data_IF_947260677192
#
_entry.id   IF_947260677192
#
_cell.length_a   1.000
_cell.length_b   1.000
_cell.length_c   1.000
_cell.angle_alpha   90.00
_cell.angle_beta   90.00
_cell.angle_gamma   90.00
#
_symmetry.space_group_name_H-M   'P 1'
#
loop_
_entity.id
_entity.type
_entity.pdbx_description
1 polymer ?
#
# COMPACT_ATOMS: atom_id res chain seq x y z
N UNK A 1 -19.24 -8.84 3.13
CA UNK A 1 -17.80 -8.97 3.68
C UNK A 1 -16.95 -9.39 2.72
N UNK A 2 -16.24 -8.42 2.59
CA UNK A 2 -14.54 -8.47 1.60
C UNK A 2 -13.27 -9.08 2.14
N UNK A 3 -12.64 -9.97 1.46
CA UNK A 3 -11.56 -10.72 1.97
C UNK A 3 -10.75 -10.21 0.60
N UNK A 4 -9.57 -10.21 0.85
CA UNK A 4 -8.04 -10.33 0.07
C UNK A 4 -6.98 -11.07 0.36
N UNK A 5 -6.95 -11.85 -0.15
CA UNK A 5 -5.30 -13.04 0.24
C UNK A 5 -4.03 -12.97 -0.70
N UNK A 6 -2.95 -12.74 0.33
CA UNK A 6 -1.79 -12.14 -0.28
C UNK A 6 -0.15 -12.78 0.54
N UNK A 7 0.17 -13.61 -0.12
CA UNK A 7 1.48 -14.18 -0.04
C UNK A 7 2.11 -13.15 1.15
N UNK A 8 2.85 -14.34 2.06
CA UNK A 8 3.38 -13.30 3.23
C UNK A 8 4.84 -13.20 2.31
N UNK A 9 5.38 -14.41 1.58
CA UNK A 9 6.68 -14.15 0.92
C UNK A 9 6.43 -12.70 0.15
N UNK A 10 5.94 -12.63 -0.73
CA UNK A 10 5.59 -10.81 -1.36
C UNK A 10 5.40 -9.84 -0.75
N UNK A 11 4.89 -9.89 0.14
CA UNK A 11 4.24 -8.93 1.06
C UNK A 11 4.41 -8.95 2.68
N UNK A 12 4.97 -7.61 3.13
CA UNK A 12 5.08 -7.22 4.35
C UNK A 12 4.70 -6.87 5.05
N UNK A 13 4.30 -6.96 6.58
CA UNK A 13 3.14 -7.14 7.54
C UNK A 13 2.61 -5.65 7.25
N UNK A 14 3.77 -4.43 7.65
CA UNK A 14 4.17 -3.09 7.99
C UNK A 14 3.71 -2.45 6.38
N UNK A 15 4.15 -3.12 5.27
CA UNK A 15 3.02 -2.52 4.39
C UNK A 15 1.83 -2.49 4.29
N UNK A 16 0.90 -3.83 4.64
CA UNK A 16 -0.51 -4.04 5.01
C UNK A 16 -0.78 -2.50 5.93
N UNK A 17 -0.15 -2.71 6.82
CA UNK A 17 -0.79 -1.55 8.01
C UNK A 17 -0.84 -0.32 7.45
N UNK A 18 0.28 0.03 6.57
CA UNK A 18 0.31 1.40 6.15
C UNK A 18 -0.49 1.70 4.87
N UNK A 19 -1.15 0.89 4.12
CA UNK A 19 -2.28 0.81 3.49
C UNK A 19 -3.89 0.26 4.01
N UNK A 20 -3.73 -0.13 4.97
CA UNK A 20 -4.76 -0.14 5.57
C UNK A 20 -5.37 1.14 6.34
N UNK A 21 -3.97 1.41 6.93
CA UNK A 21 -4.23 2.84 7.65
C UNK A 21 -4.45 4.18 6.54
N UNK A 22 -4.26 3.82 5.58
CA UNK A 22 -4.30 5.06 4.23
C UNK A 22 -5.81 4.67 3.97
N UNK A 23 -6.42 3.72 3.83
CA UNK A 23 -7.98 3.55 3.67
C UNK A 23 -8.90 3.90 4.88
N UNK A 24 -8.22 3.70 6.07
CA UNK A 24 -9.08 4.07 7.54
C UNK A 24 -10.56 4.53 6.91
N UNK A 25 -10.48 5.97 6.46
CA UNK A 25 -11.67 6.66 6.40
C UNK A 25 -12.63 5.61 4.97
N UNK A 26 -12.32 4.63 4.36
CA UNK A 26 -13.50 4.17 3.43
C UNK A 26 -13.57 2.53 3.72
N UNK A 27 -12.49 2.01 4.60
CA UNK A 27 -12.70 0.53 4.61
C UNK A 27 -12.05 0.59 6.25
N UNK A 28 -12.86 -0.17 7.29
CA UNK A 28 -12.13 -0.97 8.39
C UNK A 28 -11.68 -2.26 8.09
N UNK A 29 -10.05 -1.76 7.68
CA UNK A 29 -9.54 -3.45 6.88
C UNK A 29 -8.88 -3.81 8.28
N UNK A 30 -9.35 -5.44 8.35
CA UNK A 30 -8.86 -6.06 9.70
C UNK A 30 -7.35 -6.67 8.82
N UNK A 31 -6.06 -7.21 9.20
CA UNK A 31 -5.02 -7.78 9.37
C UNK A 31 -5.28 -8.74 9.84
N UNK A 32 -5.45 -10.26 9.39
CA UNK A 32 -4.97 -11.40 9.99
C UNK A 32 -4.10 -12.41 9.05
N UNK A 33 -3.55 -13.52 9.69
CA UNK A 33 -2.85 -14.05 9.35
C UNK A 33 -3.38 -15.97 9.21
N UNK A 34 -3.40 -16.39 7.80
CA UNK A 34 -3.50 -17.80 7.90
C UNK A 34 -2.39 -18.69 7.07
N UNK A 35 -1.70 -19.41 7.67
CA UNK A 35 -0.91 -20.02 7.20
C UNK A 35 0.25 -19.46 6.83
N UNK A 36 0.67 -19.24 5.51
CA UNK A 36 1.33 -18.62 4.76
C UNK A 36 0.62 -17.16 4.10
N UNK A 37 -0.29 -17.32 4.45
CA UNK A 37 -0.76 -15.80 3.84
C UNK A 37 -1.58 -14.89 4.42
N UNK A 38 -1.00 -13.90 4.61
CA UNK A 38 -1.93 -12.79 5.01
C UNK A 38 -3.51 -12.31 4.60
N UNK A 39 -4.48 -12.50 5.60
CA UNK A 39 -5.94 -12.16 5.32
C UNK A 39 -6.18 -10.95 5.53
N UNK A 40 -6.73 -10.12 4.52
CA UNK A 40 -7.20 -8.82 4.52
C UNK A 40 -8.96 -8.71 4.55
N UNK A 41 -9.64 -8.17 5.37
CA UNK A 41 -10.96 -7.78 5.64
C UNK A 41 -11.45 -6.92 5.96
N UNK A 42 -12.73 -6.37 5.19
CA UNK A 42 -13.58 -5.23 5.91
C UNK A 42 -15.24 -5.66 5.07
N UNK A 43 -15.85 -4.84 5.90
CA UNK A 43 -17.45 -4.50 5.99
C UNK A 43 -17.73 -3.81 4.77
N UNK A 44 -18.41 -4.43 3.78
CA UNK A 44 -19.11 -3.47 2.67
C UNK A 44 -20.40 -4.21 2.15
N UNK A 45 -21.22 -3.70 1.44
CA UNK A 45 -22.29 -4.29 0.74
C UNK A 45 -21.88 -5.48 -0.18
N UNK A 46 -22.71 -6.41 -0.52
CA UNK A 46 -22.00 -7.44 -1.48
C UNK A 46 -22.07 -7.03 -3.13
N UNK A 47 -22.91 -5.60 -2.95
CA UNK A 47 -22.93 -5.25 -4.35
C UNK A 47 -21.43 -3.96 -4.03
N UNK A 48 -20.48 -3.89 -3.85
CA UNK A 48 -19.42 -3.40 -3.67
C UNK A 48 -18.29 -3.76 -3.03
N UNK A 49 -18.39 -5.31 -3.20
CA UNK A 49 -17.30 -6.04 -2.76
C UNK A 49 -16.61 -6.36 -3.55
N UNK A 50 -16.95 -6.45 -4.87
CA UNK A 50 -15.58 -6.66 -5.95
C UNK A 50 -15.24 -5.42 -6.26
N UNK A 51 -15.64 -4.22 -6.55
CA UNK A 51 -14.81 -3.29 -6.51
C UNK A 51 -13.92 -2.47 -5.44
N UNK A 52 -14.71 -3.01 -4.46
CA UNK A 52 -13.44 -3.01 -3.14
C UNK A 52 -12.32 -3.26 -3.30
N UNK A 53 -12.63 -4.83 -3.00
CA UNK A 53 -11.15 -5.97 -3.83
C UNK A 53 -10.14 -5.34 -4.67
N UNK A 54 -10.70 -4.66 -5.77
CA UNK A 54 -9.92 -4.41 -6.51
C UNK A 54 -8.94 -2.89 -6.25
N UNK A 55 -10.05 -1.63 -5.68
CA UNK A 55 -9.66 -0.77 -4.84
C UNK A 55 -8.07 -1.33 -3.99
N UNK A 56 -8.62 -2.09 -2.71
CA UNK A 56 -7.50 -2.46 -2.20
C UNK A 56 -6.40 -2.78 -2.56
N UNK A 57 -7.11 -3.84 -3.20
CA UNK A 57 -5.64 -4.87 -4.08
C UNK A 57 -4.64 -3.45 -4.92
N UNK A 58 -5.23 -2.67 -5.69
CA UNK A 58 -4.49 -1.37 -6.35
C UNK A 58 -3.91 -0.45 -5.19
N UNK A 59 -4.25 -0.57 -4.02
CA UNK A 59 -3.52 0.35 -3.18
C UNK A 59 -2.05 -0.69 -2.22
N UNK A 60 -2.45 -1.65 -2.10
CA UNK A 60 -1.42 -2.36 -1.78
C UNK A 60 -0.42 -2.42 -2.79
N UNK A 61 -0.63 -2.81 -4.10
CA UNK A 61 0.37 -2.89 -4.84
C UNK A 61 1.52 -1.39 -4.78
N UNK A 62 0.31 -0.11 -5.06
CA UNK A 62 0.72 1.41 -4.84
C UNK A 62 2.18 1.42 -3.54
N UNK A 63 1.56 0.96 -2.21
CA UNK A 63 1.81 0.93 -1.45
C UNK A 63 3.41 0.33 -1.38
N UNK A 64 3.69 -1.06 -1.96
CA UNK A 64 4.79 -1.86 -2.30
C UNK A 64 5.95 -1.26 -3.07
N UNK A 65 5.41 -0.57 -4.45
CA UNK A 65 5.84 0.09 -4.89
C UNK A 65 6.55 1.30 -4.26
N UNK A 66 6.20 1.98 -3.37
CA UNK A 66 6.58 3.22 -2.77
C UNK A 66 7.38 2.75 -1.39
N UNK A 67 7.55 1.37 -1.03
CA UNK A 67 8.33 1.20 0.17
C UNK A 67 9.41 0.86 -0.68
N UNK A 68 9.38 0.05 -2.23
CA UNK A 68 10.59 -0.06 -2.81
C UNK A 68 11.30 1.30 -3.38
N UNK A 69 10.21 2.09 -3.56
CA UNK A 69 11.26 3.29 -4.14
C UNK A 69 11.86 3.93 -3.09
N UNK A 70 10.95 3.92 -1.70
CA UNK A 70 11.70 4.55 -0.29
C UNK A 70 13.12 4.06 -0.21
N UNK A 71 13.29 2.49 0.07
CA UNK A 71 14.01 1.29 0.72
C UNK A 71 15.64 1.99 -0.76
N UNK A 72 14.95 1.67 -1.99
CA UNK A 72 15.81 0.95 -3.07
C UNK A 72 16.29 2.17 -3.60
N UNK A 73 15.95 3.24 -3.54
CA UNK A 73 16.38 4.22 -4.38
C UNK A 73 16.16 5.80 -3.96
N UNK A 74 16.55 5.48 -2.54
CA UNK A 74 16.42 6.88 -1.56
C UNK A 74 17.69 7.49 -2.20
N UNK A 75 18.46 7.55 -2.28
CA UNK A 75 19.93 7.99 -2.23
C UNK A 75 20.02 8.78 -3.67
N UNK A 76 19.14 8.02 -5.18
CA UNK A 76 18.97 8.65 -6.35
C UNK A 76 17.94 9.73 -6.09
N UNK A 77 16.85 9.15 -5.09
CA UNK A 77 15.80 10.62 -5.10
C UNK A 77 16.39 11.43 -4.45
N UNK A 78 17.01 11.37 -3.65
CA UNK A 78 17.70 12.85 -2.39
C UNK A 78 18.23 13.92 -3.42
N UNK A 79 18.89 12.94 -4.41
CA UNK A 79 19.72 13.90 -5.49
C UNK A 79 18.84 14.12 -6.61
N UNK A 80 18.28 13.62 -6.94
CA UNK A 80 16.76 14.22 -7.71
C UNK A 80 16.26 15.49 -7.16
N UNK A 81 16.09 15.87 -5.47
CA UNK A 81 15.89 16.73 -5.04
C UNK A 81 16.37 17.93 -4.81
N UNK A 82 17.42 17.48 -4.55
CA UNK A 82 18.72 19.03 -4.79
C UNK A 82 18.67 19.16 -5.88
N UNK A 83 18.83 18.56 -6.85
CA UNK A 83 18.82 19.36 -8.24
C UNK A 83 17.60 20.01 -8.39
N UNK A 84 16.59 19.48 -8.18
CA UNK A 84 15.41 20.55 -8.26
C UNK A 84 15.90 21.79 -8.11
N UNK A 85 15.72 21.79 -6.55
CA UNK A 85 16.03 22.88 -5.86
C UNK A 85 16.69 23.45 -6.44
N UNK A 86 18.30 23.50 -6.61
CA UNK A 86 19.23 24.32 -7.29
C UNK A 86 18.74 24.92 -8.28
N UNK A 87 17.70 23.99 -9.15
CA UNK A 87 17.17 24.94 -10.12
C UNK A 87 16.13 26.12 -9.76
N UNK A 88 15.40 25.55 -8.88
CA UNK A 88 14.53 26.48 -7.87
C UNK A 88 15.16 27.72 -7.90
N UNK A 89 16.29 27.55 -7.17
CA UNK A 89 16.95 28.93 -6.80
C UNK A 89 17.95 29.67 -7.51
N UNK A 90 18.15 29.23 -8.54
CA UNK A 90 18.40 29.63 -9.76
C UNK A 90 17.51 30.63 -10.69
N UNK A 91 16.52 30.31 -10.33
CA UNK A 91 15.31 30.88 -11.15
C UNK A 91 14.95 32.47 -10.51
#
# INVERSE_FOLDING_TARGET
MAELRLSKSEYEFDTLIRMAHRLCHFFSIEVSTENDSWVLSWDVPDELAKPSIDRVRNEVYEQVIRDKVTTETKPIRDLIFAAAFSNIKIK
#
